data_IF_889544631587
#
_entry.id   IF_889544631587
#
_cell.length_a   1.000
_cell.length_b   1.000
_cell.length_c   1.000
_cell.angle_alpha   90.00
_cell.angle_beta   90.00
_cell.angle_gamma   90.00
#
_symmetry.space_group_name_H-M   'P 1'
#
loop_
_entity.id
_entity.type
_entity.pdbx_description
1 polymer ?
#
# COMPACT_ATOMS: atom_id res chain seq x y z
N UNK A 1 27.06 18.47 10.15
CA UNK A 1 27.29 17.21 10.56
C UNK A 1 27.90 17.38 12.08
N UNK A 2 28.83 18.59 12.36
CA UNK A 2 29.25 18.20 13.98
C UNK A 2 28.21 18.10 14.72
N UNK A 3 27.08 18.22 14.56
CA UNK A 3 26.36 18.36 15.94
C UNK A 3 25.74 17.17 16.00
N UNK A 4 25.73 16.17 15.21
CA UNK A 4 24.87 14.72 15.18
C UNK A 4 25.77 13.57 15.27
N UNK A 5 25.36 12.87 16.26
CA UNK A 5 26.34 11.81 16.55
C UNK A 5 25.29 10.26 16.03
N UNK A 6 24.38 10.48 15.77
CA UNK A 6 23.25 9.71 15.45
C UNK A 6 22.26 9.81 13.90
N UNK A 7 22.59 9.13 12.66
CA UNK A 7 21.50 9.11 11.90
C UNK A 7 20.81 7.92 11.50
N UNK A 8 19.26 8.15 11.54
CA UNK A 8 18.31 7.30 11.85
C UNK A 8 17.50 7.48 10.14
N UNK A 9 16.91 6.38 9.77
CA UNK A 9 16.92 6.34 8.14
C UNK A 9 15.65 5.49 8.42
N UNK A 10 14.81 6.10 8.26
CA UNK A 10 13.44 5.25 8.41
C UNK A 10 12.97 4.93 6.77
N UNK A 11 11.97 3.87 6.33
CA UNK A 11 11.90 3.28 5.43
C UNK A 11 13.37 2.94 4.59
N UNK A 12 14.08 2.05 5.08
CA UNK A 12 16.07 2.10 4.80
C UNK A 12 15.79 1.90 3.40
N UNK A 13 15.30 0.56 2.89
CA UNK A 13 14.62 -0.42 1.79
C UNK A 13 14.63 0.83 0.29
N UNK A 14 14.88 2.08 0.53
CA UNK A 14 14.79 2.97 -0.23
C UNK A 14 16.37 3.69 -0.31
N UNK A 15 16.75 3.63 0.90
CA UNK A 15 18.30 4.25 0.72
C UNK A 15 19.15 3.39 -0.21
N UNK A 16 19.18 2.85 -0.92
CA UNK A 16 19.46 2.09 -2.11
C UNK A 16 19.82 3.39 -2.99
N UNK A 17 19.54 4.56 -3.03
CA UNK A 17 19.67 5.90 -4.02
C UNK A 17 20.88 6.42 -3.88
N UNK A 18 21.66 6.63 -4.90
CA UNK A 18 23.12 7.44 -4.43
C UNK A 18 23.19 8.39 -3.57
N UNK A 19 22.23 9.34 -3.74
CA UNK A 19 22.46 10.61 -2.14
C UNK A 19 21.80 10.11 -1.10
N UNK A 20 21.76 8.84 -0.93
CA UNK A 20 21.50 8.31 0.46
C UNK A 20 22.96 7.35 0.64
N UNK A 21 23.37 6.63 -0.08
CA UNK A 21 24.82 6.01 0.20
C UNK A 21 26.06 6.89 0.58
N UNK A 22 26.09 8.32 -0.26
CA UNK A 22 27.01 8.93 -0.03
C UNK A 22 26.71 9.97 1.29
N UNK A 23 25.42 10.35 1.64
CA UNK A 23 25.09 10.53 3.28
C UNK A 23 25.60 9.88 4.05
N UNK A 24 25.49 8.62 4.12
CA UNK A 24 26.01 7.59 5.36
C UNK A 24 27.50 6.96 4.89
N UNK A 25 28.03 7.56 3.84
CA UNK A 25 29.45 7.08 4.25
C UNK A 25 30.24 8.24 4.47
N UNK A 26 29.41 9.65 5.08
CA UNK A 26 30.15 10.99 5.51
C UNK A 26 29.91 10.35 6.99
N UNK A 27 28.62 9.91 7.44
CA UNK A 27 28.43 9.54 9.22
C UNK A 27 29.39 8.47 9.19
N UNK A 28 29.86 7.16 8.80
CA UNK A 28 30.47 6.50 9.15
C UNK A 28 31.93 6.59 8.65
N UNK A 29 32.42 7.22 8.04
CA UNK A 29 33.67 7.79 7.50
C UNK A 29 33.83 8.98 9.31
N UNK A 30 33.40 9.09 9.89
CA UNK A 30 33.26 10.02 11.29
C UNK A 30 33.06 9.29 12.51
N UNK A 31 33.03 7.64 12.25
CA UNK A 31 32.46 6.97 13.24
C UNK A 31 31.00 7.02 14.45
N UNK A 32 30.92 7.71 13.36
CA UNK A 32 29.30 8.16 14.06
C UNK A 32 28.17 6.72 13.47
N UNK A 33 27.11 6.65 14.41
CA UNK A 33 26.09 5.44 14.34
C UNK A 33 25.51 5.97 13.32
N UNK A 34 24.84 4.71 12.71
CA UNK A 34 23.47 4.67 11.40
C UNK A 34 22.87 3.54 11.72
N UNK A 35 21.60 3.91 11.87
CA UNK A 35 20.47 2.99 12.52
C UNK A 35 19.68 2.98 11.13
N UNK A 36 18.84 2.18 10.92
CA UNK A 36 18.27 2.00 9.61
C UNK A 36 17.04 1.31 10.18
N UNK A 37 15.99 1.53 9.46
CA UNK A 37 14.36 1.39 9.76
C UNK A 37 13.83 0.94 8.72
N UNK A 38 12.70 -0.19 9.08
CA UNK A 38 12.77 -1.13 7.50
C UNK A 38 11.32 -1.92 7.96
N UNK A 39 10.39 -1.91 7.10
CA UNK A 39 9.27 -3.57 7.25
C UNK A 39 10.14 -4.15 6.50
N UNK A 40 10.58 -3.95 5.13
CA UNK A 40 10.86 -4.91 4.49
C UNK A 40 12.82 -4.69 4.62
N UNK A 41 13.80 -5.77 5.09
CA UNK A 41 15.13 -5.89 5.03
C UNK A 41 15.94 -5.88 3.26
N UNK A 42 15.27 -5.76 2.15
CA UNK A 42 15.66 -6.03 1.16
C UNK A 42 15.56 -4.97 0.05
N UNK A 43 16.47 -4.76 -0.98
CA UNK A 43 16.22 -3.76 -1.93
C UNK A 43 15.35 -3.88 -2.48
N UNK A 44 14.98 -2.93 -3.57
CA UNK A 44 14.21 -3.32 -4.73
C UNK A 44 14.26 -3.92 -5.80
N UNK A 45 16.12 -3.98 -5.88
CA UNK A 45 17.00 -5.30 -6.79
C UNK A 45 16.94 -6.68 -5.69
N UNK A 46 16.06 -6.74 -5.26
CA UNK A 46 15.98 -7.81 -4.11
C UNK A 46 17.22 -8.50 -3.16
N UNK A 47 18.35 -7.24 -3.57
CA UNK A 47 19.66 -7.58 -2.23
C UNK A 47 19.46 -7.21 -1.21
N UNK A 48 20.03 -7.67 0.35
CA UNK A 48 19.77 -6.89 1.62
C UNK A 48 20.61 -5.99 1.84
N UNK A 49 19.89 -5.25 2.64
CA UNK A 49 20.60 -4.21 3.35
C UNK A 49 21.95 -4.11 4.02
N UNK A 50 22.42 -2.95 3.39
CA UNK A 50 23.78 -3.13 4.58
C UNK A 50 23.83 -2.93 5.93
N UNK A 51 24.68 -3.39 6.48
CA UNK A 51 24.52 -3.14 7.85
C UNK A 51 24.07 -4.65 8.44
N UNK A 52 24.46 -4.68 10.11
CA UNK A 52 23.86 -5.41 10.77
C UNK A 52 22.50 -5.85 11.33
N UNK A 53 21.33 -6.73 11.15
CA UNK A 53 20.29 -6.64 11.64
C UNK A 53 20.50 -6.66 13.30
N UNK A 54 20.30 -5.73 14.07
CA UNK A 54 20.61 -5.89 15.18
C UNK A 54 19.19 -6.50 15.96
N UNK A 55 18.24 -5.66 15.05
CA UNK A 55 16.50 -5.99 16.01
C UNK A 55 15.88 -6.31 15.03
N UNK A 56 14.92 -7.27 15.47
CA UNK A 56 13.55 -8.39 14.74
C UNK A 56 12.46 -7.87 15.41
N UNK A 57 11.33 -7.45 14.76
CA UNK A 57 9.72 -7.78 15.56
C UNK A 57 9.53 -8.25 14.28
N UNK A 58 8.84 -9.37 14.65
CA UNK A 58 8.26 -10.38 13.46
C UNK A 58 6.68 -9.83 13.32
N UNK A 59 5.82 -9.79 12.18
CA UNK A 59 4.29 -9.62 12.56
C UNK A 59 3.61 -10.50 13.53
N UNK A 60 3.82 -11.66 13.19
CA UNK A 60 3.11 -12.64 14.18
C UNK A 60 3.35 -12.50 15.71
N UNK A 61 4.66 -11.55 16.06
CA UNK A 61 4.66 -11.01 17.63
C UNK A 61 3.52 -9.76 17.58
N UNK A 62 3.98 -8.84 16.89
CA UNK A 62 2.73 -7.88 16.54
C UNK A 62 1.59 -7.79 16.73
N UNK A 63 0.98 -9.23 16.19
CA UNK A 63 -0.60 -9.91 16.25
C UNK A 63 -0.29 -10.17 17.77
N UNK A 64 0.00 -11.07 18.09
CA UNK A 64 0.04 -11.43 18.90
C UNK A 64 -0.72 -10.29 20.39
N UNK A 65 0.55 -9.73 20.23
CA UNK A 65 0.44 -8.25 20.80
C UNK A 65 -0.81 -7.55 21.04
N UNK A 66 -1.23 -7.52 19.52
CA UNK A 66 -2.74 -6.80 19.56
C UNK A 66 -2.36 -5.47 18.26
N UNK A 67 -1.09 -5.30 17.93
CA UNK A 67 -1.27 -4.01 17.05
C UNK A 67 -1.33 -4.33 15.52
N UNK A 68 -1.10 -5.18 15.38
CA UNK A 68 -2.23 -5.83 14.24
C UNK A 68 -3.39 -7.01 13.99
N UNK A 69 -4.09 -6.37 13.76
CA UNK A 69 -5.19 -7.65 13.57
C UNK A 69 -4.41 -9.18 12.02
N UNK A 70 -5.20 -9.73 12.46
CA UNK A 70 -5.23 -11.48 11.84
C UNK A 70 -5.74 -10.95 10.10
N UNK A 71 -5.15 -11.12 8.99
CA UNK A 71 -5.11 -10.86 7.93
C UNK A 71 -5.65 -11.93 7.43
N UNK A 72 -6.97 -11.50 7.01
CA UNK A 72 -7.92 -12.35 6.09
C UNK A 72 -7.73 -12.58 4.85
N UNK A 73 -7.61 -14.13 4.41
CA UNK A 73 -7.29 -14.07 2.83
C UNK A 73 -8.48 -14.74 2.35
N UNK A 74 -8.92 -13.96 1.15
CA UNK A 74 -9.89 -14.35 0.23
C UNK A 74 -9.93 -14.90 -0.98
N UNK A 75 -9.71 -15.80 -2.03
CA UNK A 75 -9.69 -16.36 -2.88
C UNK A 75 -11.20 -16.32 -4.18
N UNK A 76 -11.05 -15.34 -4.94
CA UNK A 76 -11.78 -15.81 -5.86
C UNK A 76 -11.13 -16.00 -6.66
N UNK A 77 -11.86 -17.44 -7.47
CA UNK A 77 -11.68 -18.39 -8.29
C UNK A 77 -12.76 -18.16 -9.62
N UNK A 78 -12.36 -17.49 -10.58
CA UNK A 78 -13.14 -17.24 -11.84
C UNK A 78 -12.52 -18.18 -13.22
N UNK A 79 -12.95 -19.42 -13.95
CA UNK A 79 -13.21 -19.91 -14.86
C UNK A 79 -12.71 -18.93 -16.09
N UNK A 80 -13.41 -17.86 -16.13
CA UNK A 80 -13.59 -17.35 -17.20
C UNK A 80 -12.42 -15.75 -17.02
N UNK A 81 -11.89 -15.15 -17.62
CA UNK A 81 -10.03 -14.34 -17.24
C UNK A 81 -11.39 -12.95 -17.86
N UNK A 82 -12.46 -13.03 -18.84
CA UNK A 82 -13.33 -11.91 -18.96
C UNK A 82 -14.25 -11.60 -17.91
N UNK A 83 -14.20 -12.29 -16.66
CA UNK A 83 -15.30 -12.21 -15.79
C UNK A 83 -14.15 -12.23 -14.30
N UNK A 84 -13.41 -12.73 -14.18
CA UNK A 84 -12.33 -12.12 -13.15
C UNK A 84 -12.94 -11.05 -12.70
N UNK A 85 -12.48 -10.04 -12.64
CA UNK A 85 -12.58 -8.56 -12.54
C UNK A 85 -14.13 -8.23 -11.62
N UNK A 86 -14.60 -8.45 -12.08
CA UNK A 86 -16.04 -8.77 -12.14
C UNK A 86 -16.59 -9.65 -11.08
N UNK A 87 -15.54 -10.61 -10.90
CA UNK A 87 -16.37 -11.32 -9.53
C UNK A 87 -15.84 -11.28 -8.70
N UNK A 88 -14.39 -10.07 -8.60
CA UNK A 88 -13.45 -9.82 -7.85
C UNK A 88 -14.32 -8.59 -6.51
N UNK A 89 -14.75 -7.61 -7.96
CA UNK A 89 -15.39 -6.40 -7.46
C UNK A 89 -16.82 -6.84 -6.78
N UNK A 90 -18.01 -8.04 -7.19
CA UNK A 90 -18.65 -8.91 -6.53
C UNK A 90 -18.67 -9.06 -5.13
N UNK A 91 -17.43 -9.84 -4.75
CA UNK A 91 -16.69 -9.94 -3.72
C UNK A 91 -16.29 -9.03 -2.72
N UNK A 92 -15.84 -7.63 -3.26
CA UNK A 92 -15.52 -6.65 -2.34
C UNK A 92 -16.48 -5.67 -2.37
N UNK A 93 -18.02 -6.01 -2.77
CA UNK A 93 -19.22 -5.55 -2.24
C UNK A 93 -20.06 -6.32 -1.60
N UNK A 94 -19.98 -7.55 -1.47
CA UNK A 94 -20.41 -8.67 -0.50
C UNK A 94 -19.67 -8.10 0.68
N UNK A 95 -18.33 -7.84 0.84
CA UNK A 95 -17.50 -7.70 2.37
C UNK A 95 -18.01 -6.23 2.77
N UNK A 96 -17.91 -5.40 1.71
CA UNK A 96 -18.56 -3.92 2.19
C UNK A 96 -20.10 -4.17 2.98
N UNK A 97 -20.59 -4.63 2.13
CA UNK A 97 -22.50 -5.13 2.66
C UNK A 97 -22.32 -6.34 4.07
N UNK A 98 -20.98 -6.79 4.08
CA UNK A 98 -21.09 -7.27 5.64
C UNK A 98 -20.80 -6.27 6.73
N UNK A 99 -20.22 -5.24 6.33
CA UNK A 99 -19.68 -4.51 7.43
C UNK A 99 -20.84 -3.55 7.84
N UNK A 100 -21.11 -4.09 9.47
CA UNK A 100 -21.81 -3.79 10.29
C UNK A 100 -21.86 -2.27 10.33
N UNK A 101 -20.27 -1.57 10.38
CA UNK A 101 -20.14 -0.09 11.15
C UNK A 101 -20.11 0.80 9.55
N UNK A 102 -20.63 -0.08 8.49
CA UNK A 102 -20.64 1.17 7.57
C UNK A 102 -19.65 1.70 7.28
N UNK A 103 -18.20 1.73 8.25
CA UNK A 103 -17.18 2.54 7.76
C UNK A 103 -16.33 2.12 6.99
N UNK A 104 -15.55 0.67 6.76
CA UNK A 104 -14.67 0.24 5.81
C UNK A 104 -14.85 0.61 4.48
N UNK A 105 -13.82 0.74 4.21
CA UNK A 105 -13.64 1.53 2.67
C UNK A 105 -12.46 0.26 2.11
N UNK A 106 -12.94 -0.26 0.48
CA UNK A 106 -12.28 -0.81 -0.06
C UNK A 106 -11.14 -0.46 -0.95
N UNK A 107 -10.06 -1.07 -1.51
CA UNK A 107 -8.87 -0.44 -2.11
C UNK A 107 -8.75 -1.16 -2.89
N UNK A 108 -9.43 -1.43 -4.60
CA UNK A 108 -9.09 -2.20 -5.90
C UNK A 108 -8.22 -1.57 -6.65
N UNK A 109 -6.68 -2.61 -6.10
CA UNK A 109 -5.69 -2.39 -7.09
C UNK A 109 -5.44 -3.23 -8.14
N UNK A 110 -5.00 -2.18 -8.73
CA UNK A 110 -4.49 -2.43 -10.68
C UNK A 110 -2.93 -2.08 -10.85
N UNK A 111 -2.52 -2.75 -12.18
CA UNK A 111 -1.16 -2.28 -12.38
C UNK A 111 -0.94 -0.87 -13.39
N UNK A 112 -2.10 -0.66 -13.94
CA UNK A 112 -2.14 0.66 -14.84
C UNK A 112 -3.29 1.71 -14.95
N UNK A 113 -2.95 2.86 -15.18
CA UNK A 113 -4.36 3.83 -15.62
C UNK A 113 -5.76 3.16 -16.25
N UNK A 114 -4.97 2.69 -17.52
CA UNK A 114 -6.02 2.14 -18.26
C UNK A 114 -6.89 1.13 -17.31
N UNK A 115 -6.59 -0.12 -17.12
CA UNK A 115 -6.64 -1.21 -16.25
C UNK A 115 -7.40 -0.11 -14.98
N UNK A 116 -7.34 0.97 -14.34
CA UNK A 116 -7.75 1.35 -13.53
C UNK A 116 -9.00 1.93 -13.90
N UNK A 117 -9.31 2.62 -15.17
CA UNK A 117 -10.48 3.37 -15.82
C UNK A 117 -11.30 2.16 -16.13
N UNK A 118 -10.89 0.83 -16.63
CA UNK A 118 -11.96 -0.39 -16.90
C UNK A 118 -12.27 -1.25 -15.65
N UNK A 119 -11.45 -1.24 -14.79
CA UNK A 119 -12.08 -1.71 -12.98
C UNK A 119 -13.14 -0.96 -12.43
N UNK A 120 -12.64 0.59 -12.67
CA UNK A 120 -13.42 1.64 -12.25
C UNK A 120 -15.07 1.32 -12.70
N UNK A 121 -15.37 1.65 -14.30
CA UNK A 121 -16.49 1.06 -14.78
C UNK A 121 -17.26 -0.18 -14.42
N UNK A 122 -16.41 -1.40 -13.97
CA UNK A 122 -16.87 -2.59 -13.28
C UNK A 122 -17.67 -2.44 -11.84
N UNK A 123 -16.93 -1.18 -11.05
CA UNK A 123 -17.74 -1.11 -9.97
C UNK A 123 -18.73 -0.19 -10.06
N UNK A 124 -18.97 1.25 -10.92
CA UNK A 124 -19.86 1.73 -11.34
C UNK A 124 -20.79 0.77 -12.30
N UNK A 125 -20.56 0.05 -12.80
CA UNK A 125 -21.49 -0.92 -13.44
C UNK A 125 -22.36 -1.45 -12.33
N UNK A 126 -21.90 -2.50 -11.06
CA UNK A 126 -22.04 -2.54 -10.28
C UNK A 126 -23.44 -1.78 -9.11
N UNK A 127 -23.22 -0.32 -9.41
CA UNK A 127 -24.03 0.76 -8.40
C UNK A 127 -24.02 0.90 -7.38
N UNK A 128 -22.72 0.17 -7.24
CA UNK A 128 -22.53 0.57 -5.23
C UNK A 128 -21.70 1.37 -4.69
N UNK A 129 -21.60 1.92 -4.03
CA UNK A 129 -21.00 2.48 -2.71
C UNK A 129 -19.94 3.79 -3.28
N UNK A 130 -20.36 3.96 -4.40
CA UNK A 130 -19.90 5.45 -5.17
C UNK A 130 -18.12 5.13 -5.91
N UNK A 131 -17.47 3.97 -6.10
CA UNK A 131 -16.09 4.23 -6.67
C UNK A 131 -15.63 5.63 -6.77
N UNK A 132 -14.66 5.51 -6.55
CA UNK A 132 -13.85 6.76 -7.00
C UNK A 132 -12.39 5.99 -7.66
N UNK A 133 -12.09 6.57 -8.55
CA UNK A 133 -10.37 6.16 -8.92
C UNK A 133 -9.33 7.97 -8.25
N UNK A 134 -8.37 6.79 -7.89
CA UNK A 134 -6.72 7.61 -7.63
C UNK A 134 -5.47 6.72 -8.17
N UNK A 135 -5.11 7.70 -8.90
CA UNK A 135 -3.73 7.75 -9.89
C UNK A 135 -2.77 8.55 -10.20
N UNK A 136 -1.12 8.66 -10.08
CA UNK A 136 -0.68 9.65 -10.58
C UNK A 136 -0.29 10.87 -11.67
N UNK A 137 -1.05 10.05 -12.39
CA UNK A 137 -1.43 10.82 -13.64
C UNK A 137 -2.65 11.65 -13.60
N UNK A 138 -3.58 11.88 -12.14
CA UNK A 138 -4.49 12.95 -12.14
C UNK A 138 -4.14 13.80 -11.76
N UNK A 139 -5.14 14.54 -12.66
CA UNK A 139 -5.36 16.41 -12.29
C UNK A 139 -5.46 16.39 -10.76
N UNK A 140 -4.36 17.48 -10.03
CA UNK A 140 -4.15 17.68 -8.36
C UNK A 140 -5.96 17.81 -8.04
N UNK A 141 -6.68 18.66 -8.48
CA UNK A 141 -7.52 18.56 -8.01
C UNK A 141 -9.03 17.84 -8.51
N UNK A 142 -9.08 16.78 -9.22
CA UNK A 142 -9.59 15.60 -9.55
C UNK A 142 -9.09 14.68 -8.48
N UNK A 143 -7.66 14.35 -8.24
CA UNK A 143 -7.26 13.34 -6.95
C UNK A 143 -7.87 13.78 -5.74
N UNK A 144 -8.02 15.77 -5.47
CA UNK A 144 -8.34 16.00 -4.20
C UNK A 144 -9.70 15.80 -4.33
N UNK A 145 -10.39 15.78 -5.00
CA UNK A 145 -11.98 15.62 -5.29
C UNK A 145 -11.95 14.05 -4.61
N UNK A 146 -11.22 13.18 -5.48
CA UNK A 146 -11.93 11.78 -5.18
C UNK A 146 -11.46 11.49 -3.50
N UNK A 147 -9.99 11.86 -3.05
CA UNK A 147 -9.66 11.72 -1.54
C UNK A 147 -10.69 12.19 -0.50
N UNK A 148 -11.36 13.70 -1.41
CA UNK A 148 -12.16 14.49 -0.15
C UNK A 148 -13.97 13.95 0.05
N UNK A 149 -14.42 12.89 -1.52
CA UNK A 149 -15.22 11.95 -1.22
C UNK A 149 -14.90 10.38 -0.30
N UNK A 150 -13.69 10.08 0.00
CA UNK A 150 -13.27 8.97 0.41
C UNK A 150 -13.59 9.55 1.85
N UNK A 151 -12.79 10.80 2.59
CA UNK A 151 -12.52 11.02 3.79
C UNK A 151 -14.32 11.51 4.39
N UNK A 152 -15.19 11.97 3.55
CA UNK A 152 -16.40 12.37 4.17
C UNK A 152 -17.49 10.62 3.97
N UNK A 153 -16.24 10.03 3.49
CA UNK A 153 -17.09 8.63 2.95
C UNK A 153 -18.56 8.71 2.03
N UNK A 154 -18.46 9.33 1.09
CA UNK A 154 -18.92 9.79 -0.21
C UNK A 154 -19.09 8.24 -1.11
N UNK A 155 -18.02 8.19 -0.95
CA UNK A 155 -17.37 6.70 -1.73
C UNK A 155 -16.41 5.70 -0.35
N UNK A 156 -16.91 4.39 -0.80
CA UNK A 156 -16.40 3.60 0.14
C UNK A 156 -15.12 2.37 -0.78
N UNK A 157 -15.37 2.71 -1.95
CA UNK A 157 -14.57 2.10 -3.16
C UNK A 157 -13.13 3.10 -4.03
N UNK A 158 -12.47 2.74 -3.69
CA UNK A 158 -11.03 3.18 -4.51
C UNK A 158 -10.49 2.67 -5.24
N UNK A 159 -10.41 2.51 -6.66
CA UNK A 159 -9.66 1.73 -7.98
C UNK A 159 -8.70 2.66 -8.24
N UNK A 160 -6.77 2.46 -7.34
CA UNK A 160 -5.86 2.77 -7.77
C UNK A 160 -4.95 2.22 -8.46
N UNK A 161 -3.74 2.89 -8.57
CA UNK A 161 -2.55 2.16 -9.18
C UNK A 161 -1.27 2.78 -8.44
N UNK A 162 -1.30 1.59 -7.37
CA UNK A 162 0.59 2.12 -6.70
C UNK A 162 0.46 3.37 -6.20
N UNK A 163 -0.66 3.89 -6.00
CA UNK A 163 -0.66 5.10 -4.95
C UNK A 163 -0.90 4.98 -3.26
N UNK A 164 -1.50 3.94 -3.02
CA UNK A 164 -2.07 3.66 -1.73
C UNK A 164 -0.83 2.78 -0.86
N UNK A 165 0.03 3.12 -1.32
CA UNK A 165 1.72 1.83 -0.56
C UNK A 165 1.92 3.03 0.50
N UNK A 166 2.94 3.58 0.03
CA UNK A 166 3.91 4.56 1.71
C UNK A 166 2.89 5.61 1.52
N UNK A 167 2.75 5.90 2.78
CA UNK A 167 2.28 7.77 3.28
C UNK A 167 0.79 7.70 3.01
N UNK A 168 -0.19 6.99 2.94
CA UNK A 168 -1.30 6.54 3.25
C UNK A 168 -1.78 6.27 3.98
N UNK A 169 -2.25 6.72 5.24
CA UNK A 169 -2.67 6.85 6.16
C UNK A 169 -4.61 6.86 6.48
N UNK A 170 -5.20 5.85 6.33
CA UNK A 170 -6.66 5.58 6.19
C UNK A 170 -7.06 4.63 6.87
N UNK A 171 -7.35 4.41 8.38
CA UNK A 171 -7.51 3.51 9.28
C UNK A 171 -9.05 2.37 8.95
N UNK A 172 -9.71 3.19 8.04
CA UNK A 172 -11.13 2.84 7.76
C UNK A 172 -10.73 1.61 6.31
N UNK A 173 -9.59 1.93 5.44
CA UNK A 173 -8.98 1.04 4.51
C UNK A 173 -8.84 -0.43 5.06
N UNK A 174 -9.83 -1.16 5.00
CA UNK A 174 -9.89 -2.62 5.72
C UNK A 174 -10.08 -3.71 4.67
N UNK A 175 -10.38 -3.33 3.40
CA UNK A 175 -10.48 -4.44 2.08
C UNK A 175 -9.29 -3.90 1.13
N UNK A 176 -8.72 -5.06 0.40
CA UNK A 176 -7.65 -4.78 -0.41
C UNK A 176 -7.94 -5.93 -1.34
N UNK A 177 -8.52 -5.39 -2.51
CA UNK A 177 -8.70 -6.32 -3.95
C UNK A 177 -7.94 -6.18 -4.97
N UNK A 178 -6.79 -7.23 -5.46
CA UNK A 178 -6.09 -7.61 -6.08
C UNK A 178 -6.82 -7.85 -7.43
N UNK A 179 -7.16 -6.59 -8.63
CA UNK A 179 -7.48 -6.78 -9.82
C UNK A 179 -5.74 -7.38 -10.71
N UNK A 180 -4.77 -7.13 -10.92
CA UNK A 180 -3.43 -7.20 -11.28
C UNK A 180 -2.75 -8.24 -10.39
N UNK A 181 -2.30 -9.00 -11.01
CA UNK A 181 -0.60 -9.58 -10.14
C UNK A 181 0.27 -8.30 -10.04
N UNK A 182 0.65 -8.59 -8.55
CA UNK A 182 2.14 -7.86 -8.27
C UNK A 182 3.51 -8.33 -8.82
N UNK A 183 4.10 -7.66 -9.53
CA UNK A 183 5.67 -8.08 -9.75
C UNK A 183 6.80 -8.05 -8.50
N UNK A 184 6.52 -7.06 -8.20
CA UNK A 184 7.40 -6.85 -7.15
C UNK A 184 7.07 -7.61 -5.45
N UNK A 185 8.23 -7.80 -4.68
CA UNK A 185 8.23 -8.55 -3.41
C UNK A 185 8.02 -7.49 -2.21
N UNK A 186 8.30 -6.40 -2.25
CA UNK A 186 8.61 -5.25 -1.61
C UNK A 186 7.42 -4.81 -1.54
N UNK A 187 6.37 -4.87 -1.16
CA UNK A 187 4.54 -4.47 -1.10
C UNK A 187 3.73 -5.53 -0.99
N UNK A 188 4.19 -6.79 -0.46
CA UNK A 188 3.28 -7.75 -0.28
C UNK A 188 3.17 -7.71 1.27
#
# INVERSE_FOLDING_TARGET
AELCTHLFIDEAHHAAAPTWHAFKSVFKAQMRHVLQFTATPFREDGLPLDGEIIYVYPMRQAQREGYFRPIRFSSVYSFNDARADRDIAAKVIEELNADATGLHVAMARVSTQIRAAQVLAIYQALGHFNPVMLHSGMKKVAAQAARSQLDQRQSRIVVCVDMLGEGFDMPELKIAAFHDLRKSLAVT
#
